data_IF_627757240400
#
_entry.id   IF_627757240400
#
_cell.length_a   1.000
_cell.length_b   1.000
_cell.length_c   1.000
_cell.angle_alpha   90.00
_cell.angle_beta   90.00
_cell.angle_gamma   90.00
#
_symmetry.space_group_name_H-M   'P 1'
#
loop_
_entity.id
_entity.type
_entity.pdbx_description
1 polymer ?
#
# COMPACT_ATOMS: atom_id res chain seq x y z
N UNK A 1 5.28 18.05 -10.86
CA UNK A 1 4.63 17.45 -10.02
C UNK A 1 4.28 16.05 -9.56
N UNK A 2 5.04 15.17 -8.99
CA UNK A 2 4.93 13.90 -9.06
C UNK A 2 4.05 13.39 -8.21
N UNK A 3 3.08 12.21 -8.97
CA UNK A 3 2.16 12.02 -7.99
C UNK A 3 2.02 10.45 -8.46
N UNK A 4 1.88 9.78 -7.15
CA UNK A 4 1.54 8.07 -7.40
C UNK A 4 -0.24 7.78 -7.70
N UNK A 5 -0.46 6.85 -8.05
CA UNK A 5 -1.75 6.26 -8.44
C UNK A 5 -1.81 4.66 -7.79
N UNK A 6 -2.88 4.46 -7.40
CA UNK A 6 -3.18 3.23 -6.43
C UNK A 6 -4.53 2.60 -7.86
N UNK A 7 -3.84 1.36 -8.44
CA UNK A 7 -4.67 0.86 -9.26
C UNK A 7 -5.44 0.35 -8.55
N UNK A 8 -6.55 0.09 -9.59
CA UNK A 8 -8.16 0.27 -9.10
C UNK A 8 -8.43 -1.49 -8.34
N UNK A 9 -7.60 -2.62 -8.97
CA UNK A 9 -7.07 -4.06 -8.16
C UNK A 9 -6.68 -3.70 -6.63
N UNK A 10 -5.51 -2.73 -6.69
CA UNK A 10 -4.90 -2.78 -5.42
C UNK A 10 -5.69 -1.77 -4.52
N UNK A 11 -7.00 -0.91 -4.95
CA UNK A 11 -7.88 -0.51 -4.40
C UNK A 11 -9.13 -0.85 -3.25
N UNK A 12 -9.31 -2.25 -4.39
CA UNK A 12 -10.41 -3.42 -3.94
C UNK A 12 -9.67 -3.87 -2.66
N UNK A 13 -8.29 -4.25 -2.63
CA UNK A 13 -7.34 -4.92 -1.54
C UNK A 13 -7.56 -3.85 -0.41
N UNK A 14 -7.19 -2.44 -0.97
CA UNK A 14 -7.42 -2.03 0.44
C UNK A 14 -8.32 -1.92 1.10
N UNK A 15 -9.74 -1.42 0.32
CA UNK A 15 -10.99 -1.96 1.31
C UNK A 15 -11.44 -2.66 2.02
N UNK A 16 -10.90 -4.56 1.62
CA UNK A 16 -10.76 -5.73 2.05
C UNK A 16 -10.17 -6.25 3.73
N UNK A 17 -8.87 -4.97 3.13
CA UNK A 17 -8.23 -5.15 4.49
C UNK A 17 -8.82 -3.73 5.32
N UNK A 18 -9.28 -2.57 5.06
CA UNK A 18 -9.96 -2.01 5.73
C UNK A 18 -11.27 -2.35 6.90
N UNK A 19 -12.20 -3.57 6.21
CA UNK A 19 -13.30 -3.87 6.34
C UNK A 19 -12.76 -5.06 7.45
N UNK A 20 -11.92 -5.84 7.56
CA UNK A 20 -11.22 -6.74 8.12
C UNK A 20 -11.00 -6.17 9.46
N UNK A 21 -10.23 -4.23 9.52
CA UNK A 21 -9.97 -3.95 10.89
C UNK A 21 -11.21 -3.42 11.28
N UNK A 22 -11.97 -2.93 10.52
CA UNK A 22 -13.83 -2.30 10.92
C UNK A 22 -14.24 -3.38 12.25
N UNK A 23 -14.15 -4.68 11.97
CA UNK A 23 -14.74 -5.80 12.66
C UNK A 23 -14.07 -5.90 13.84
N UNK A 24 -12.57 -6.09 13.60
CA UNK A 24 -11.70 -6.55 14.63
C UNK A 24 -10.89 -5.43 15.29
N UNK A 25 -10.13 -4.31 14.96
CA UNK A 25 -9.84 -3.51 15.77
C UNK A 25 -9.54 -2.11 15.21
N UNK A 26 -10.60 -1.23 14.59
CA UNK A 26 -10.30 0.03 14.36
C UNK A 26 -9.17 0.65 14.68
N UNK A 27 -8.48 1.18 15.39
CA UNK A 27 -7.45 1.82 16.12
C UNK A 27 -6.21 0.87 15.09
N UNK A 28 -5.77 -0.44 15.06
CA UNK A 28 -4.70 -1.04 14.14
C UNK A 28 -4.98 -0.46 12.36
N UNK A 29 -6.10 -0.58 12.08
CA UNK A 29 -6.67 -0.05 10.60
C UNK A 29 -6.48 1.35 10.88
N UNK A 30 -6.42 2.44 11.45
CA UNK A 30 -6.08 3.74 11.31
C UNK A 30 -4.56 3.94 11.14
N UNK A 31 -3.82 2.95 11.70
CA UNK A 31 -2.60 3.16 12.44
C UNK A 31 -2.33 2.33 10.87
N UNK A 32 -2.56 0.99 10.05
CA UNK A 32 -2.45 1.33 9.36
C UNK A 32 -2.43 1.70 8.25
N UNK A 33 -3.17 2.42 7.71
CA UNK A 33 -4.14 3.19 6.61
C UNK A 33 -2.90 4.57 6.67
N UNK A 34 -2.51 4.93 7.95
CA UNK A 34 -1.14 6.22 8.42
C UNK A 34 0.07 5.70 7.57
N UNK A 35 0.23 4.30 7.80
CA UNK A 35 1.42 3.53 7.07
C UNK A 35 1.95 3.31 6.14
N UNK A 36 0.42 3.31 5.77
CA UNK A 36 0.30 2.75 4.06
C UNK A 36 0.72 4.10 3.38
N UNK A 37 -0.17 5.05 3.85
CA UNK A 37 -0.25 6.75 2.91
C UNK A 37 1.52 7.08 3.20
N UNK A 38 2.20 7.48 4.24
CA UNK A 38 3.10 7.64 4.30
C UNK A 38 3.97 7.19 3.63
N UNK A 39 4.33 5.56 3.27
CA UNK A 39 4.75 4.65 2.20
C UNK A 39 4.29 5.16 1.12
N UNK A 40 3.27 5.74 0.87
CA UNK A 40 3.26 6.15 -0.96
C UNK A 40 3.49 7.56 -1.24
N UNK A 41 3.90 8.29 -0.26
CA UNK A 41 4.41 9.73 -0.19
C UNK A 41 5.86 9.43 -0.75
N UNK A 42 6.56 8.69 0.83
CA UNK A 42 8.16 8.44 0.30
C UNK A 42 7.76 7.60 -0.89
N UNK A 43 7.56 6.70 -1.62
CA UNK A 43 7.79 6.76 -2.92
C UNK A 43 7.81 7.82 -4.19
N UNK A 44 6.86 8.85 -3.63
CA UNK A 44 6.78 10.27 -4.73
C UNK A 44 8.35 10.50 -4.75
N UNK A 45 9.07 10.29 -3.65
CA UNK A 45 10.36 11.05 -3.80
C UNK A 45 11.40 10.24 -3.81
N UNK A 46 11.19 8.54 -3.43
CA UNK A 46 12.21 7.45 -3.68
C UNK A 46 11.71 6.55 -4.21
N UNK A 47 11.48 6.72 -5.86
CA UNK A 47 10.43 5.69 -6.66
C UNK A 47 11.05 4.40 -6.56
N UNK A 48 12.62 4.15 -6.48
CA UNK A 48 13.48 2.58 -6.21
C UNK A 48 13.31 2.08 -5.18
N UNK A 49 12.56 3.07 -4.00
CA UNK A 49 12.95 2.59 -2.31
C UNK A 49 12.27 0.94 -2.63
N UNK A 50 11.74 0.42 -3.48
CA UNK A 50 11.13 -0.71 -3.55
C UNK A 50 12.65 -1.77 -3.87
N UNK A 51 12.01 -3.28 -3.40
CA UNK A 51 12.86 -4.29 -4.24
C UNK A 51 12.11 -5.11 -5.47
N UNK A 52 13.23 -4.95 -6.45
CA UNK A 52 13.07 -5.39 -7.43
C UNK A 52 12.26 -6.31 -7.62
N UNK A 53 11.19 -7.59 -7.66
CA UNK A 53 11.28 -8.52 -7.91
C UNK A 53 11.26 -9.25 -9.35
N UNK A 54 12.27 -8.85 -10.42
CA UNK A 54 12.14 -9.09 -11.40
C UNK A 54 13.40 -10.81 -11.55
N UNK A 55 13.23 -11.22 -10.18
CA UNK A 55 13.90 -12.89 -10.53
C UNK A 55 13.27 -13.69 -9.81
N UNK A 56 11.97 -13.60 -9.89
CA UNK A 56 10.38 -14.65 -9.70
C UNK A 56 10.14 -15.51 -10.36
N UNK A 57 10.00 -15.02 -11.85
CA UNK A 57 9.64 -15.58 -13.37
C UNK A 57 10.77 -16.57 -13.74
N UNK A 58 11.77 -17.16 -13.52
CA UNK A 58 12.59 -18.15 -13.25
C UNK A 58 12.58 -19.35 -12.71
N UNK A 59 11.42 -19.49 -12.61
CA UNK A 59 10.88 -21.40 -12.69
C UNK A 59 9.53 -21.40 -12.99
#
# INVERSE_FOLDING_TARGET
MNHYIIAPSASKYLNEIIDYFADFNVTRGESFIAAFQQKCQNLINFPMMGRSKINWLIY
#
